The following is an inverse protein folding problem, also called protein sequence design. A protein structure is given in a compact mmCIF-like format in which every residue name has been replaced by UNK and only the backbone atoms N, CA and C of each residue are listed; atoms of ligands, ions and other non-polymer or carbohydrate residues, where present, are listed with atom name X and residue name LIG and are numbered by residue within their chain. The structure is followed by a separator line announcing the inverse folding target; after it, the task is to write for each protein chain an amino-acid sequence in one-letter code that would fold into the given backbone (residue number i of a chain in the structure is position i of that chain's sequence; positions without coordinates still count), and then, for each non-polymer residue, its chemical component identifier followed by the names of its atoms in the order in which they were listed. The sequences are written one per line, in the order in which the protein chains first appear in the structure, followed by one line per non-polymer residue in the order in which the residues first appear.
data_IF_663369571622
#
_entry.id   IF_663369571622
#
_cell.length_a   1.000
_cell.length_b   1.000
_cell.length_c   1.000
_cell.angle_alpha   90.00
_cell.angle_beta   90.00
_cell.angle_gamma   90.00
#
_symmetry.space_group_name_H-M   'P 1'
#
loop_
_entity.id
_entity.type
_entity.pdbx_description
1 polymer ?
#
# COMPACT_ATOMS: atom_id res chain seq x y z
N UNK A 1 69.79 40.22 29.97
CA UNK A 1 68.54 40.33 29.37
C UNK A 1 68.37 39.62 28.11
N UNK A 2 67.02 38.52 28.81
CA UNK A 2 66.46 37.65 28.27
C UNK A 2 66.68 37.10 26.83
N UNK A 3 67.04 35.57 27.43
CA UNK A 3 66.75 34.52 26.15
C UNK A 3 65.19 34.72 25.61
N UNK A 4 64.95 34.42 24.15
CA UNK A 4 64.03 33.96 23.44
C UNK A 4 64.12 32.55 22.74
N UNK A 5 63.11 31.52 23.68
CA UNK A 5 63.45 30.19 23.02
C UNK A 5 62.68 30.31 21.63
N UNK A 6 62.84 29.87 20.31
CA UNK A 6 62.02 29.45 19.50
C UNK A 6 61.55 28.03 19.60
N UNK A 7 60.13 28.70 19.38
CA UNK A 7 59.28 27.32 19.49
C UNK A 7 59.07 26.81 18.05
N UNK A 8 59.16 25.32 17.95
CA UNK A 8 58.95 25.07 16.76
C UNK A 8 57.52 24.60 16.39
N UNK A 9 57.02 25.42 15.39
CA UNK A 9 55.72 25.04 15.49
C UNK A 9 55.04 24.59 13.81
N UNK A 10 56.34 23.28 13.71
CA UNK A 10 56.28 22.86 12.16
C UNK A 10 55.65 21.62 11.85
N UNK A 11 55.45 20.75 13.07
CA UNK A 11 54.30 19.35 12.63
C UNK A 11 53.20 19.17 12.70
N UNK A 12 51.90 20.39 13.26
CA UNK A 12 50.65 20.02 13.60
C UNK A 12 49.94 20.46 12.51
N UNK A 13 50.76 21.40 11.48
CA UNK A 13 49.43 22.08 10.31
C UNK A 13 49.70 21.24 8.84
N UNK A 14 50.23 20.10 9.31
CA UNK A 14 50.76 19.33 8.02
C UNK A 14 49.90 18.00 8.36
N UNK A 15 49.84 17.24 9.74
CA UNK A 15 48.72 16.31 10.18
C UNK A 15 46.82 17.23 9.75
N UNK A 16 46.75 18.25 10.44
CA UNK A 16 45.18 18.66 9.99
C UNK A 16 44.83 18.68 8.65
N UNK A 17 45.67 19.22 7.94
CA UNK A 17 45.60 18.56 6.26
C UNK A 17 45.50 17.48 5.58
N UNK A 18 45.71 16.23 6.11
CA UNK A 18 45.54 14.70 5.52
C UNK A 18 44.15 14.97 5.97
N UNK A 19 44.44 15.04 7.56
CA UNK A 19 42.63 14.07 7.99
C UNK A 19 41.42 15.61 6.87
N UNK A 20 41.65 16.29 6.81
CA UNK A 20 40.76 17.26 5.94
C UNK A 20 40.59 16.72 4.35
N UNK A 21 41.94 15.86 3.71
CA UNK A 21 41.55 15.46 2.71
C UNK A 21 40.72 14.27 2.49
N UNK A 22 41.43 13.63 3.95
CA UNK A 22 40.42 12.06 3.79
C UNK A 22 39.16 12.22 4.48
N UNK A 23 38.60 13.27 5.11
CA UNK A 23 37.14 13.28 5.54
C UNK A 23 36.32 13.82 4.25
N UNK A 24 37.06 14.47 3.54
CA UNK A 24 36.33 14.94 2.34
C UNK A 24 35.47 13.76 1.01
N UNK A 25 37.30 12.88 0.72
CA UNK A 25 36.93 11.64 -0.35
C UNK A 25 35.74 10.73 0.34
N UNK A 26 35.40 10.25 1.42
CA UNK A 26 34.55 9.06 1.97
C UNK A 26 32.67 9.65 2.21
N UNK A 27 33.26 11.03 2.44
CA UNK A 27 31.57 11.59 2.45
C UNK A 27 31.19 11.71 0.73
N UNK A 28 32.49 11.93 -0.38
CA UNK A 28 31.86 12.37 -1.29
C UNK A 28 31.57 10.70 -1.81
N UNK A 29 32.41 9.97 -1.78
CA UNK A 29 31.79 8.53 -2.48
C UNK A 29 31.25 7.38 -1.88
N UNK A 30 30.76 8.37 -0.39
CA UNK A 30 29.63 8.00 0.16
C UNK A 30 27.81 9.04 -0.60
N UNK A 31 28.07 9.85 -0.96
CA UNK A 31 26.89 10.41 -1.70
C UNK A 31 27.07 10.22 -2.73
N UNK A 32 28.13 9.82 -3.77
CA UNK A 32 28.40 9.23 -4.98
C UNK A 32 27.75 7.78 -5.59
N UNK A 33 27.99 7.11 -4.41
CA UNK A 33 27.56 6.00 -4.20
C UNK A 33 26.04 5.87 -3.57
N UNK A 34 25.29 6.57 -3.06
CA UNK A 34 23.86 7.17 -2.67
C UNK A 34 23.75 7.56 -4.41
N UNK A 35 24.09 8.18 -4.91
CA UNK A 35 23.44 9.15 -5.97
C UNK A 35 23.20 8.06 -7.17
N UNK A 36 24.86 6.99 -7.19
CA UNK A 36 24.55 6.02 -8.49
C UNK A 36 23.66 4.90 -7.89
N UNK A 37 23.09 5.00 -6.56
CA UNK A 37 21.98 3.70 -5.96
C UNK A 37 20.97 4.47 -6.45
N UNK A 38 20.32 5.85 -6.60
CA UNK A 38 19.35 6.12 -6.67
C UNK A 38 19.47 6.23 -8.50
N UNK A 39 19.82 6.32 -9.23
CA UNK A 39 20.10 6.61 -10.69
C UNK A 39 20.26 5.00 -10.91
N UNK A 40 20.69 4.27 -10.08
CA UNK A 40 20.36 3.08 -11.16
C UNK A 40 19.02 2.19 -10.57
N UNK A 41 18.60 2.83 -9.49
CA UNK A 41 17.55 2.31 -9.03
C UNK A 41 15.87 3.29 -10.26
N UNK A 42 16.43 4.65 -10.61
CA UNK A 42 16.03 5.16 -11.49
C UNK A 42 15.57 4.58 -12.52
N UNK A 43 16.91 3.94 -13.48
CA UNK A 43 17.45 3.87 -14.58
C UNK A 43 16.37 2.51 -14.87
N UNK A 44 17.28 1.73 -14.18
CA UNK A 44 16.02 -0.47 -14.17
C UNK A 44 15.00 -0.16 -13.88
N UNK A 45 14.23 1.13 -13.67
CA UNK A 45 12.69 1.16 -13.19
C UNK A 45 12.29 1.84 -14.40
N UNK A 46 12.71 2.66 -15.52
CA UNK A 46 11.93 3.13 -16.75
C UNK A 46 11.85 1.69 -17.37
N UNK A 47 12.63 0.83 -17.85
CA UNK A 47 12.69 -0.62 -18.70
C UNK A 47 11.81 -1.58 -17.85
N UNK A 48 11.86 -1.13 -16.12
CA UNK A 48 11.16 -2.31 -15.48
C UNK A 48 9.52 -1.89 -15.72
N UNK A 49 9.18 -0.29 -15.95
CA UNK A 49 7.54 0.13 -16.18
C UNK A 49 7.26 -0.10 -17.11
N UNK A 50 7.48 0.01 -18.82
CA UNK A 50 7.02 -0.65 -19.91
C UNK A 50 6.94 -2.00 -20.06
N UNK A 51 8.22 -3.33 -18.92
CA UNK A 51 7.56 -4.59 -19.26
C UNK A 51 6.62 -4.86 -18.56
N UNK A 52 6.70 -3.70 -17.25
CA UNK A 52 5.41 -4.83 -16.21
C UNK A 52 4.41 -4.30 -16.56
N UNK A 53 4.24 -3.24 -17.57
CA UNK A 53 2.36 -2.58 -18.32
C UNK A 53 2.33 -3.98 -18.85
N UNK A 54 3.66 -4.56 -19.59
CA UNK A 54 2.80 -5.78 -20.93
C UNK A 54 2.89 -7.22 -20.02
N UNK A 55 3.51 -6.99 -18.91
CA UNK A 55 3.36 -8.48 -17.73
C UNK A 55 2.06 -8.44 -16.97
N UNK A 56 1.47 -7.36 -16.88
CA UNK A 56 0.61 -7.09 -15.91
C UNK A 56 -0.83 -7.96 -16.66
N UNK A 57 -0.75 -6.85 -18.53
CA UNK A 57 -1.75 -7.27 -19.07
C UNK A 57 -2.26 -8.86 -19.65
N UNK A 58 -0.77 -9.69 -19.63
CA UNK A 58 -0.42 -10.64 -19.84
C UNK A 58 -1.18 -11.58 -18.48
N UNK A 59 -0.38 -11.03 -17.89
CA UNK A 59 -1.27 -11.97 -16.14
C UNK A 59 -3.23 -11.43 -16.30
N UNK A 60 -3.21 -10.54 -16.54
CA UNK A 60 -5.06 -10.08 -16.77
C UNK A 60 -5.52 -11.10 -17.80
N UNK A 61 -4.87 -11.14 -18.88
CA UNK A 61 -5.53 -12.00 -19.98
C UNK A 61 -6.06 -13.03 -19.22
N UNK A 62 -5.19 -13.88 -18.80
CA UNK A 62 -5.38 -15.18 -17.73
C UNK A 62 -7.00 -14.79 -16.90
N UNK A 63 -7.04 -14.00 -16.27
CA UNK A 63 -8.08 -13.82 -14.96
C UNK A 63 -9.53 -14.03 -15.54
N UNK A 64 -10.69 -14.92 -14.50
CA UNK A 64 -11.73 -15.12 -14.65
C UNK A 64 -12.41 -14.11 -15.56
N UNK A 65 -13.63 -14.61 -16.65
CA UNK A 65 -14.69 -13.38 -17.17
C UNK A 65 -15.93 -13.52 -16.43
N UNK A 66 -15.88 -13.22 -14.95
CA UNK A 66 -16.89 -13.58 -14.16
C UNK A 66 -17.05 -12.02 -13.73
N UNK A 67 -18.25 -11.79 -13.02
CA UNK A 67 -18.66 -10.66 -12.32
C UNK A 67 -17.63 -10.08 -11.21
N UNK A 68 -17.67 -8.87 -11.54
CA UNK A 68 -16.43 -7.96 -10.50
C UNK A 68 -16.51 -8.59 -9.02
N UNK A 69 -17.69 -8.85 -8.61
CA UNK A 69 -18.17 -9.58 -6.73
C UNK A 69 -17.40 -10.95 -7.24
N UNK A 70 -17.64 -11.70 -8.34
CA UNK A 70 -17.42 -13.00 -8.26
C UNK A 70 -15.72 -13.22 -8.20
N UNK A 71 -15.33 -12.35 -8.84
CA UNK A 71 -14.11 -11.82 -9.00
C UNK A 71 -13.12 -11.48 -7.53
N UNK A 72 -13.91 -10.63 -6.76
CA UNK A 72 -13.34 -10.58 -5.75
C UNK A 72 -13.56 -11.63 -4.17
N UNK A 73 -14.89 -12.54 -4.21
CA UNK A 73 -15.03 -13.62 -3.90
C UNK A 73 -14.02 -14.74 -4.12
N UNK A 74 -13.67 -14.82 -5.50
CA UNK A 74 -12.64 -16.07 -6.05
C UNK A 74 -11.00 -15.25 -5.12
N UNK A 75 -10.76 -14.35 -5.06
CA UNK A 75 -9.67 -13.96 -4.21
C UNK A 75 -9.04 -14.58 -2.70
N UNK A 76 -10.11 -14.80 -2.29
CA UNK A 76 -10.01 -15.42 -0.81
C UNK A 76 -10.50 -17.28 -1.00
N UNK A 77 -10.69 -17.32 -1.84
CA UNK A 77 -10.76 -18.96 -2.05
C UNK A 77 -9.30 -19.96 -1.47
N UNK A 78 -9.38 -20.83 -0.45
CA UNK A 78 -8.03 -21.24 -0.51
C UNK A 78 -7.63 -22.46 -1.54
N UNK A 79 -6.40 -22.56 -1.79
CA UNK A 79 -6.16 -23.51 -2.91
C UNK A 79 -5.78 -22.48 -3.98
N UNK A 80 -6.10 -21.24 -4.55
CA UNK A 80 -6.11 -20.49 -5.28
C UNK A 80 -4.51 -20.54 -5.97
N UNK A 81 -4.36 -20.73 -7.06
CA UNK A 81 -2.96 -21.11 -7.79
C UNK A 81 -2.61 -19.32 -7.72
N UNK A 82 -1.02 -19.54 -7.36
CA UNK A 82 -0.79 -17.80 -7.61
C UNK A 82 -0.56 -16.95 -8.75
N UNK A 83 -0.75 -17.65 -9.70
CA UNK A 83 -0.59 -16.90 -10.92
C UNK A 83 -2.16 -16.64 -11.10
N UNK A 84 -3.21 -17.46 -10.74
CA UNK A 84 -4.55 -17.30 -11.11
C UNK A 84 -5.16 -16.24 -10.35
N UNK A 85 -4.74 -16.32 -8.76
CA UNK A 85 -5.21 -15.40 -8.02
C UNK A 85 -4.29 -13.81 -8.50
N UNK A 86 -3.30 -13.74 -9.07
CA UNK A 86 -2.93 -12.47 -9.29
C UNK A 86 -3.82 -12.07 -10.36
N UNK A 87 -3.70 -12.70 -11.87
CA UNK A 87 -5.11 -12.13 -12.84
C UNK A 87 -6.03 -11.98 -12.48
N UNK A 88 -6.51 -12.63 -11.21
CA UNK A 88 -8.11 -12.17 -10.98
C UNK A 88 -7.82 -10.75 -10.18
N UNK A 89 -6.67 -10.15 -9.29
CA UNK A 89 -7.05 -9.63 -8.44
C UNK A 89 -6.81 -8.56 -9.53
N UNK A 90 -5.71 -8.48 -10.15
CA UNK A 90 -5.55 -7.64 -11.31
C UNK A 90 -6.73 -6.81 -12.00
N UNK A 91 -7.42 -8.49 -12.49
CA UNK A 91 -8.54 -7.94 -13.73
C UNK A 91 -9.38 -6.89 -12.64
N UNK A 92 -9.86 -7.47 -11.26
CA UNK A 92 -10.92 -6.76 -10.82
C UNK A 92 -10.18 -5.28 -10.29
N UNK A 93 -9.28 -4.98 -9.81
CA UNK A 93 -8.42 -3.91 -9.85
C UNK A 93 -8.71 -3.11 -11.08
N UNK A 94 -8.56 -3.62 -11.85
CA UNK A 94 -8.63 -2.62 -13.43
C UNK A 94 -10.33 -2.20 -13.45
N UNK A 95 -11.21 -3.26 -12.80
CA UNK A 95 -12.71 -2.97 -12.77
C UNK A 95 -13.06 -2.01 -12.40
N UNK A 96 -12.65 -1.54 -11.45
CA UNK A 96 -12.95 -0.90 -10.17
C UNK A 96 -12.19 0.69 -9.99
N UNK A 97 -10.85 0.15 -10.58
CA UNK A 97 -10.60 1.37 -10.69
C UNK A 97 -9.80 2.22 -11.89
N UNK A 98 -10.09 3.24 -11.82
CA UNK A 98 -9.30 4.00 -12.77
C UNK A 98 -8.02 4.01 -13.52
N UNK A 99 -8.16 3.12 -14.68
CA UNK A 99 -6.73 2.42 -15.46
C UNK A 99 -6.15 1.17 -14.24
N UNK A 100 -6.59 0.86 -13.62
CA UNK A 100 -6.43 -0.04 -12.66
C UNK A 100 -5.29 0.43 -11.96
N UNK A 101 -4.86 2.04 -11.76
CA UNK A 101 -3.54 2.44 -10.90
C UNK A 101 -4.16 2.79 -9.82
N UNK A 102 -3.62 1.92 -8.20
CA UNK A 102 -4.13 2.28 -7.27
C UNK A 102 -3.81 3.79 -6.62
N UNK A 103 -2.99 4.29 -7.26
CA UNK A 103 -2.70 6.21 -7.24
C UNK A 103 -3.76 6.43 -7.11
N UNK A 104 -4.94 5.97 -8.05
CA UNK A 104 -6.38 6.44 -8.09
C UNK A 104 -7.32 5.85 -8.07
N UNK A 105 -7.15 5.43 -6.30
CA UNK A 105 -7.86 4.43 -5.92
C UNK A 105 -9.29 4.81 -5.27
N UNK A 106 -9.21 6.34 -5.00
CA UNK A 106 -10.26 7.03 -4.66
C UNK A 106 -11.21 7.49 -6.20
N UNK A 107 -11.00 7.24 -7.26
CA UNK A 107 -11.52 6.76 -8.03
C UNK A 107 -13.30 5.56 -8.33
N UNK A 108 -12.66 4.42 -7.06
CA UNK A 108 -13.50 3.90 -6.96
C UNK A 108 -14.58 4.29 -6.07
N UNK A 109 -16.01 3.80 -6.39
CA UNK A 109 -16.90 4.62 -5.72
C UNK A 109 -18.61 3.49 -5.94
N UNK A 110 -19.31 3.50 -5.47
CA UNK A 110 -20.53 2.41 -5.36
C UNK A 110 -20.24 1.06 -4.59
N UNK A 111 -20.80 0.15 -5.03
CA UNK A 111 -20.97 -1.41 -4.57
C UNK A 111 -21.38 -2.22 -5.36
N UNK A 112 -20.58 -3.31 -4.78
CA UNK A 112 -20.42 -4.62 -5.36
C UNK A 112 -21.39 -5.33 -5.42
N UNK A 113 -22.92 -6.22 -6.46
CA UNK A 113 -23.83 -6.61 -6.09
C UNK A 113 -23.31 -7.86 -6.25
N UNK A 114 -24.12 -9.10 -6.09
CA UNK A 114 -26.05 -9.04 -5.31
C UNK A 114 -25.48 -8.41 -3.35
N UNK A 115 -24.22 -8.56 -3.11
CA UNK A 115 -23.85 -8.76 -1.24
C UNK A 115 -24.10 -6.83 -1.30
N UNK A 116 -23.54 -5.79 -1.86
CA UNK A 116 -23.80 -4.38 -1.32
C UNK A 116 -22.03 -4.25 -0.31
N UNK A 117 -21.04 -4.45 -0.97
CA UNK A 117 -20.05 -4.48 -0.87
C UNK A 117 -19.28 -3.52 -1.23
N UNK A 118 -18.68 -2.73 -0.68
CA UNK A 118 -18.47 -0.95 -1.33
C UNK A 118 -16.76 -1.67 -1.79
N UNK A 119 -17.09 -1.11 -3.24
CA UNK A 119 -16.02 -0.77 -4.53
C UNK A 119 -14.74 -0.47 -3.88
N UNK A 120 -14.60 0.76 -2.97
CA UNK A 120 -13.13 1.07 -2.89
C UNK A 120 -12.27 0.10 -1.64
N UNK A 121 -13.18 -0.34 -0.95
CA UNK A 121 -12.64 -1.74 0.13
C UNK A 121 -12.22 -2.52 -0.58
N UNK A 122 -12.97 -3.21 -1.63
CA UNK A 122 -12.76 -4.00 -2.35
C UNK A 122 -11.85 -4.46 -3.64
N UNK A 123 -11.72 -2.91 -3.90
CA UNK A 123 -10.42 -2.17 -4.35
C UNK A 123 -8.74 -2.18 -3.83
N UNK A 124 -8.80 -2.13 -2.55
CA UNK A 124 -7.74 -2.18 -1.55
C UNK A 124 -7.30 -3.60 -1.47
N UNK A 125 -8.23 -4.49 -1.11
CA UNK A 125 -8.51 -6.04 -1.32
C UNK A 125 -7.63 -6.39 -2.36
N UNK A 126 -8.26 -6.11 -3.81
CA UNK A 126 -7.32 -6.53 -4.53
C UNK A 126 -5.74 -6.24 -5.13
N UNK A 127 -5.36 -4.87 -4.50
CA UNK A 127 -4.21 -4.69 -4.25
C UNK A 127 -3.56 -5.82 -3.64
N UNK A 128 -3.73 -6.07 -2.25
CA UNK A 128 -3.14 -6.69 -1.48
C UNK A 128 -2.93 -8.19 -1.50
N UNK A 129 -4.61 -8.72 -2.62
CA UNK A 129 -4.03 -10.06 -2.87
C UNK A 129 -3.68 -9.64 -4.26
N UNK A 130 -3.29 -9.30 -4.86
CA UNK A 130 -2.52 -9.03 -6.18
C UNK A 130 -0.93 -9.16 -5.70
N UNK A 131 -0.50 -8.69 -4.73
CA UNK A 131 0.76 -8.71 -4.10
C UNK A 131 1.05 -10.03 -3.47
N UNK A 132 0.04 -10.81 -2.71
CA UNK A 132 0.21 -11.72 -1.85
C UNK A 132 0.55 -12.66 -3.48
N UNK A 133 -0.32 -12.65 -4.41
CA UNK A 133 -0.53 -13.60 -5.20
C UNK A 133 1.30 -13.40 -6.04
N UNK A 134 1.30 -12.66 -6.42
CA UNK A 134 2.67 -11.95 -6.94
C UNK A 134 3.72 -12.50 -6.70
N UNK A 135 3.92 -12.18 -4.97
CA UNK A 135 5.10 -12.66 -4.59
C UNK A 135 5.29 -14.15 -4.16
N UNK A 136 4.32 -14.81 -4.48
CA UNK A 136 4.32 -16.42 -4.31
C UNK A 136 4.62 -16.79 -5.73
N UNK A 137 4.62 -16.65 -7.09
CA UNK A 137 5.12 -16.57 -7.95
C UNK A 137 6.24 -17.11 -7.82
N UNK A 138 7.46 -15.92 -7.31
CA UNK A 138 8.64 -16.12 -7.47
C UNK A 138 9.24 -15.73 -8.21
N UNK A 139 8.53 -15.06 -9.43
CA UNK A 139 9.34 -14.18 -10.51
C UNK A 139 10.04 -12.90 -9.95
N UNK A 140 11.06 -12.44 -10.19
CA UNK A 140 11.38 -10.98 -10.36
C UNK A 140 10.29 -9.72 -10.96
N UNK A 141 9.77 -9.73 -12.22
CA UNK A 141 8.55 -9.16 -12.29
C UNK A 141 7.30 -9.23 -11.56
N UNK A 142 7.35 -10.34 -11.00
CA UNK A 142 5.42 -10.70 -10.42
C UNK A 142 6.20 -9.65 -9.07
N UNK A 143 7.35 -9.71 -8.55
CA UNK A 143 8.03 -8.76 -7.17
C UNK A 143 7.73 -7.44 -7.50
N UNK A 144 8.68 -6.94 -8.16
CA UNK A 144 8.42 -5.76 -8.82
C UNK A 144 6.71 -5.14 -9.05
N UNK A 145 6.22 -5.91 -9.65
CA UNK A 145 5.03 -5.34 -10.11
C UNK A 145 4.00 -5.47 -8.63
N UNK A 146 3.87 -6.37 -7.96
CA UNK A 146 3.26 -6.21 -6.39
C UNK A 146 3.90 -5.03 -6.01
N UNK A 147 5.48 -4.64 -5.80
CA UNK A 147 5.74 -3.42 -5.05
C UNK A 147 5.33 -1.83 -5.69
N UNK A 148 5.27 -2.26 -6.92
CA UNK A 148 4.15 -0.87 -7.77
C UNK A 148 2.95 -0.88 -7.63
N UNK A 149 2.13 -1.63 -6.88
CA UNK A 149 1.11 -1.77 -7.12
C UNK A 149 0.82 -0.56 -5.46
N UNK A 150 1.99 -1.50 -4.74
CA UNK A 150 1.67 -0.18 -3.00
C UNK A 150 2.38 0.98 -3.35
N UNK A 151 3.40 1.00 -4.22
CA UNK A 151 3.72 2.56 -4.65
C UNK A 151 2.55 3.27 -4.86
N UNK A 152 1.91 2.87 -5.93
CA UNK A 152 0.49 3.29 -6.09
C UNK A 152 -0.34 4.04 -4.90
N UNK A 153 -0.43 3.08 -4.03
CA UNK A 153 -1.16 3.21 -2.67
C UNK A 153 -0.53 4.50 -2.13
N UNK A 154 0.85 4.39 -1.90
CA UNK A 154 1.60 5.77 -0.99
C UNK A 154 1.33 6.89 -2.01
N UNK A 155 1.16 6.88 -3.39
CA UNK A 155 0.78 8.01 -3.68
C UNK A 155 -0.55 9.09 -3.74
N UNK A 156 -1.84 8.17 -2.81
CA UNK A 156 -2.78 8.81 -2.89
C UNK A 156 -2.35 8.97 -1.35
N UNK A 157 -2.71 10.26 -0.67
CA UNK A 157 -2.81 9.91 0.44
C UNK A 157 -3.93 9.50 1.76
N UNK A 158 -5.17 9.57 0.96
CA UNK A 158 -6.01 8.87 1.54
C UNK A 158 -5.85 7.05 1.72
N UNK A 159 -5.41 6.77 0.81
CA UNK A 159 -4.76 5.82 0.62
C UNK A 159 -3.74 4.84 1.13
N UNK A 160 -2.75 5.74 1.63
CA UNK A 160 -1.54 5.13 2.26
C UNK A 160 -2.23 5.57 3.79
N UNK A 161 -3.37 6.27 4.33
CA UNK A 161 -3.74 6.39 5.23
C UNK A 161 -4.29 5.29 5.99
N UNK A 162 -5.39 4.72 5.23
CA UNK A 162 -6.26 3.80 5.35
C UNK A 162 -5.66 2.06 5.34
N UNK A 163 -5.00 1.94 4.23
CA UNK A 163 -4.73 0.99 3.89
C UNK A 163 -3.19 0.73 4.29
N UNK A 164 -2.08 1.60 4.26
CA UNK A 164 -0.97 1.03 4.93
C UNK A 164 -0.37 1.28 6.10
N UNK A 165 -0.56 2.65 6.25
CA UNK A 165 -0.02 3.19 7.70
C UNK A 165 -0.95 2.72 8.83
N UNK A 166 -2.36 2.82 8.31
CA UNK A 166 -3.03 1.57 9.50
C UNK A 166 -3.56 0.78 8.75
N UNK A 167 -2.91 -0.66 8.27
CA UNK A 167 -2.66 -1.07 7.62
C UNK A 167 -3.26 -2.71 8.39
N UNK A 168 -3.74 -3.31 7.23
CA UNK A 168 -4.48 -4.87 8.16
C UNK A 168 -3.27 -5.57 8.73
N UNK A 169 -3.25 -6.89 9.82
CA UNK A 169 -2.06 -7.81 9.78
C UNK A 169 -1.44 -7.78 9.14
N UNK A 170 -2.10 -8.16 7.67
CA UNK A 170 -1.44 -8.94 6.64
C UNK A 170 0.06 -7.79 5.87
N UNK A 171 -0.60 -6.77 5.93
CA UNK A 171 0.57 -5.56 5.50
C UNK A 171 2.01 -6.15 6.32
N UNK A 172 2.20 -6.03 7.43
CA UNK A 172 3.55 -6.70 8.16
C UNK A 172 4.39 -7.80 7.56
N UNK A 173 3.60 -8.79 7.05
CA UNK A 173 3.87 -9.62 6.59
C UNK A 173 4.50 -9.68 5.07
N UNK A 174 3.53 -8.79 4.30
CA UNK A 174 4.16 -8.21 2.71
C UNK A 174 5.28 -7.65 2.50
N UNK A 175 5.19 -6.51 3.33
CA UNK A 175 6.50 -5.56 3.39
C UNK A 175 8.25 -6.39 3.96
N UNK A 176 7.44 -6.97 5.06
CA UNK A 176 8.73 -7.79 5.35
C UNK A 176 9.11 -8.86 4.00
N UNK A 177 8.60 -9.29 3.55
CA UNK A 177 8.96 -10.32 2.44
C UNK A 177 9.30 -9.16 1.29
N UNK A 178 8.79 -8.25 0.57
CA UNK A 178 9.12 -7.21 -0.01
C UNK A 178 10.61 -6.71 0.16
N UNK A 179 10.34 -6.20 1.47
CA UNK A 179 12.22 -5.79 1.85
C UNK A 179 13.13 -6.69 2.03
N UNK A 180 12.94 -8.23 2.46
CA UNK A 180 13.42 -9.23 2.10
C UNK A 180 14.25 -9.23 0.59
N UNK A 181 13.50 -9.48 -0.18
CA UNK A 181 13.81 -9.26 -1.57
C UNK A 181 14.57 -8.09 -2.27
N UNK A 182 14.34 -7.01 -1.34
CA UNK A 182 15.19 -5.51 -2.21
C UNK A 182 14.05 -4.46 -2.59
N UNK A 183 12.87 -5.53 -2.73
CA UNK A 183 11.88 -4.61 -3.39
C UNK A 183 11.29 -3.13 -2.58
N UNK A 184 12.12 -2.46 -2.90
CA UNK A 184 11.66 -1.09 -2.07
C UNK A 184 11.37 0.08 -2.72
N UNK A 185 10.29 0.57 -1.99
CA UNK A 185 9.39 1.92 -2.51
C UNK A 185 11.06 3.55 -2.89
N UNK A 186 10.75 3.90 -3.87
CA UNK A 186 11.70 5.13 -4.28
C UNK A 186 12.34 5.91 -3.25
N UNK A 187 11.82 6.46 -2.01
CA UNK A 187 12.13 6.94 -0.39
C UNK A 187 13.41 5.70 0.15
N UNK A 188 12.91 4.69 0.10
CA UNK A 188 13.86 3.57 0.65
C UNK A 188 13.68 2.68 1.58
N UNK A 189 12.41 2.83 2.23
CA UNK A 189 11.81 2.01 3.09
C UNK A 189 10.25 2.08 3.00
N UNK A 190 9.35 1.27 3.62
CA UNK A 190 8.04 0.67 3.34
C UNK A 190 7.39 1.62 4.80
N UNK A 191 6.36 2.20 4.47
CA UNK A 191 6.03 3.19 5.95
C UNK A 191 5.67 1.81 6.91
N UNK A 192 5.76 2.46 8.01
CA UNK A 192 5.21 1.92 9.34
C UNK A 192 4.10 1.20 9.46
N UNK A 193 3.35 0.62 10.32
CA UNK A 193 1.97 0.75 10.08
C UNK A 193 1.76 0.29 11.57
N UNK A 194 0.15 1.44 11.92
CA UNK A 194 -0.81 0.76 13.17
C UNK A 194 -1.64 -0.90 12.46
N UNK A 195 -1.79 -1.83 13.00
CA UNK A 195 -1.89 -2.37 12.86
C UNK A 195 -3.88 -2.56 13.10
N UNK A 196 -4.75 -2.72 12.24
CA UNK A 196 -6.09 -2.46 12.27
C UNK A 196 -6.81 -3.81 11.52
N UNK A 197 -7.42 -4.39 12.38
CA UNK A 197 -8.05 -5.07 11.52
C UNK A 197 -6.99 -6.47 10.60
N UNK A 198 -7.94 -7.27 10.20
CA UNK A 198 -7.35 -8.52 8.57
C UNK A 198 -8.11 -7.89 7.65
N UNK A 199 -7.72 -8.85 6.52
CA UNK A 199 -8.33 -9.06 5.50
C UNK A 199 -8.99 -10.10 5.28
N UNK A 200 -10.47 -9.77 4.65
CA UNK A 200 -10.94 -8.69 3.43
C UNK A 200 -10.69 -7.35 3.95
N UNK A 201 -10.55 -6.50 3.99
CA UNK A 201 -11.18 -4.86 4.11
C UNK A 201 -12.72 -4.86 3.83
N UNK A 202 -12.94 -5.14 2.40
CA UNK A 202 -14.32 -5.31 1.94
C UNK A 202 -15.07 -6.16 2.71
N UNK A 203 -16.46 -6.02 2.89
CA UNK A 203 -17.51 -6.30 3.52
C UNK A 203 -18.94 -6.21 3.25
N UNK A 204 -20.02 -7.43 3.14
CA UNK A 204 -21.18 -6.87 2.64
C UNK A 204 -21.81 -5.74 3.33
N UNK A 205 -22.51 -4.82 3.12
CA UNK A 205 -23.01 -3.90 5.10
C UNK A 205 -24.19 -4.97 5.04
N UNK A 206 -23.88 -4.90 6.48
CA UNK A 206 -24.94 -5.83 7.29
C UNK A 206 -25.31 -5.18 8.89
N UNK A 207 -26.41 -5.11 9.08
CA UNK A 207 -26.95 -4.45 10.10
C UNK A 207 -26.93 -3.32 10.30
N UNK A 208 -26.69 -2.35 11.56
CA UNK A 208 -26.84 -0.91 12.16
C UNK A 208 -26.09 -0.28 13.03
N UNK A 209 -25.99 0.56 12.61
CA UNK A 209 -25.12 1.32 14.27
C UNK A 209 -25.25 3.09 14.23
N UNK A 210 -25.74 3.07 15.68
CA UNK A 210 -25.91 4.35 15.71
C UNK A 210 -24.42 5.29 15.57
N UNK A 211 -24.32 6.45 15.29
CA UNK A 211 -22.89 7.46 15.25
C UNK A 211 -22.67 7.47 16.43
N UNK A 212 -23.18 7.77 17.76
CA UNK A 212 -22.35 7.95 18.65
C UNK A 212 -21.87 6.77 18.93
N UNK A 213 -21.94 5.36 18.97
CA UNK A 213 -21.53 4.26 18.87
C UNK A 213 -20.55 4.01 17.78
N UNK A 214 -20.34 4.38 16.61
CA UNK A 214 -19.40 3.90 15.48
C UNK A 214 -18.45 5.45 16.08
N UNK A 215 -18.38 6.15 16.63
CA UNK A 215 -17.79 7.43 17.12
C UNK A 215 -17.00 6.62 18.51
N UNK A 216 -17.71 5.75 19.34
CA UNK A 216 -17.37 5.55 20.62
C UNK A 216 -16.14 4.12 20.59
N UNK A 217 -16.36 3.35 19.28
CA UNK A 217 -15.61 2.12 18.87
C UNK A 217 -14.64 2.30 17.67
N UNK A 218 -14.14 3.59 17.58
CA UNK A 218 -13.10 3.86 16.40
C UNK A 218 -13.64 3.89 15.27
N UNK A 219 -14.89 3.13 14.75
CA UNK A 219 -15.15 2.92 13.41
C UNK A 219 -15.25 4.31 12.70
N UNK A 220 -14.37 3.64 11.06
CA UNK A 220 -14.23 4.40 9.76
C UNK A 220 -15.59 4.66 9.30
N UNK A 221 -15.94 6.35 9.10
CA UNK A 221 -17.11 6.38 8.41
C UNK A 221 -16.71 6.04 6.92
N UNK A 222 -17.75 5.62 5.92
CA UNK A 222 -18.15 5.79 5.11
C UNK A 222 -19.10 6.68 4.09
N UNK A 223 -18.93 7.31 3.13
CA UNK A 223 -19.99 7.93 2.24
C UNK A 223 -20.90 7.06 1.77
N UNK A 224 -21.98 7.30 1.13
CA UNK A 224 -22.65 6.93 -0.09
C UNK A 224 -21.99 6.07 -1.36
N UNK A 225 -21.11 6.41 -1.21
CA UNK A 225 -20.24 5.44 -2.56
C UNK A 225 -19.39 4.70 -2.15
N UNK A 226 -19.63 4.23 -0.52
CA UNK A 226 -18.43 3.00 -0.09
C UNK A 226 -17.12 4.09 0.39
N UNK A 227 -16.77 4.89 0.05
CA UNK A 227 -15.33 5.89 0.28
C UNK A 227 -14.96 5.91 1.76
N UNK A 228 -14.08 6.32 2.39
CA UNK A 228 -13.55 6.19 4.03
C UNK A 228 -13.87 7.94 3.70
N UNK A 229 -14.66 8.84 4.86
CA UNK A 229 -14.77 9.92 5.45
C UNK A 229 -14.79 10.19 6.67
N UNK A 230 -14.82 11.66 6.91
CA UNK A 230 -15.11 11.68 8.62
C UNK A 230 -16.32 11.75 8.96
N UNK A 231 -17.37 11.18 8.33
CA UNK A 231 -18.74 11.64 8.74
C UNK A 231 -19.21 10.63 7.22
N UNK A 232 -20.04 9.73 7.32
CA UNK A 232 -20.94 9.00 6.31
C UNK A 232 -22.07 8.05 7.01
N UNK A 233 -22.93 7.65 5.67
CA UNK A 233 -24.02 6.90 5.77
C UNK A 233 -23.36 5.26 6.63
N UNK A 234 -22.21 5.09 6.34
CA UNK A 234 -22.07 3.57 6.76
C UNK A 234 -20.92 3.44 7.60
N UNK A 235 -20.83 2.84 8.37
CA UNK A 235 -19.69 2.32 9.37
C UNK A 235 -18.55 1.01 9.53
N UNK A 236 -17.30 1.46 9.00
CA UNK A 236 -16.58 0.32 8.85
C UNK A 236 -15.70 -0.09 10.31
N UNK A 237 -16.02 -0.94 11.11
CA UNK A 237 -15.89 -1.59 11.68
C UNK A 237 -14.53 -2.50 11.96
N UNK A 238 -13.39 -1.63 11.49
CA UNK A 238 -11.91 -2.63 10.83
C UNK A 238 -11.67 -3.14 11.57
N UNK A 239 -11.85 -3.17 13.32
CA UNK A 239 -11.38 -4.48 14.45
C UNK A 239 -11.95 -5.54 14.01
N UNK A 240 -13.75 -5.77 13.50
CA UNK A 240 -14.28 -6.89 13.68
C UNK A 240 -14.45 -7.15 12.32
N UNK A 241 -14.08 -6.60 10.55
CA UNK A 241 -14.12 -6.83 9.85
C UNK A 241 -16.03 -6.65 9.19
N UNK A 242 -16.47 -5.26 9.73
CA UNK A 242 -17.78 -5.80 9.25
C UNK A 242 -18.35 -4.10 8.94
N UNK A 243 -19.28 -3.96 8.22
CA UNK A 243 -20.21 -2.64 7.48
C UNK A 243 -21.16 -2.74 8.26
N UNK A 244 -21.32 -1.22 8.74
CA UNK A 244 -23.01 -1.05 9.15
C UNK A 244 -23.24 0.15 8.29
N UNK A 245 -24.94 0.26 8.15
CA UNK A 245 -25.41 1.36 7.97
C UNK A 245 -25.72 2.56 9.20
N UNK A 246 -24.78 3.20 9.10
CA UNK A 246 -25.30 4.37 10.02
C UNK A 246 -26.86 5.16 10.30
N UNK A 247 -27.41 4.72 11.54
CA UNK A 247 -28.54 5.13 11.46
C UNK A 247 -28.93 6.52 12.88
N UNK A 248 -29.70 7.69 13.12
CA UNK A 248 -29.91 8.52 14.24
C UNK A 248 -30.25 8.00 15.21
N UNK A 249 -29.87 8.29 16.66
CA UNK A 249 -30.52 7.76 17.93
C UNK A 249 -31.81 8.04 17.92
N UNK A 250 -32.61 8.88 16.80
CA UNK A 250 -34.19 9.54 17.23
C UNK A 250 -34.76 8.87 16.06
N UNK A 251 -34.53 7.35 15.53
CA UNK A 251 -35.21 6.81 14.61
C UNK A 251 -36.09 5.67 15.10
N UNK A 252 -37.27 6.07 15.77
CA UNK A 252 -37.69 5.01 16.66
C UNK A 252 -38.70 4.08 15.90
N UNK A 253 -38.45 4.09 14.73
CA UNK A 253 -39.41 3.35 13.54
C UNK A 253 -38.74 2.79 12.52
N UNK A 254 -37.38 2.42 13.03
CA UNK A 254 -36.88 1.10 11.67
C UNK A 254 -37.09 -0.17 12.10
N UNK A 255 -38.11 -0.39 11.50
CA UNK A 255 -38.81 -1.99 11.42
C UNK A 255 -37.61 -2.56 9.93
N UNK A 256 -37.06 -3.58 10.19
CA UNK A 256 -36.09 -4.68 9.37
C UNK A 256 -37.08 -4.99 8.57
N UNK A 257 -37.08 -5.03 7.40
CA UNK A 257 -37.06 -6.13 6.32
C UNK A 257 -36.56 -6.74 6.10
N UNK A 258 -36.87 -8.04 6.64
CA UNK A 258 -35.87 -9.50 6.27
C UNK A 258 -35.24 -10.00 4.92
#
# INVERSE_FOLDING_TARGET
MEKKKRIRFFPWIAMTAVFLAFAGGAAAETVEKRFEDLVLRYGARTEARAGAAEYRAALEAGADRVSPWELWQSLFRPGTEPEKGAANALSLLSLLVKDGDPARWDSAAGFLYPSETPKPLAAADAVYMAALYLLRMEEDMAGHLAASLFEGLLQSSRAKHFFLTTGPAEYGVLVSEMTARGLLPSFGKWPESAQAGRLPFAAPVRGWVTHGRALSEDMVFLDGAGRPQSNGTYAWDRKRGRIYTVVEERDPFFIPWD
#
